data_IF_165560758012
#
_entry.id   IF_165560758012
#
_cell.length_a   1.000
_cell.length_b   1.000
_cell.length_c   1.000
_cell.angle_alpha   90.00
_cell.angle_beta   90.00
_cell.angle_gamma   90.00
#
_symmetry.space_group_name_H-M   'P 1'
#
loop_
_entity.id
_entity.type
_entity.pdbx_description
1 polymer ?
#
# COMPACT_ATOMS: atom_id res chain seq x y z
N UNK A 1 14.15 5.73 13.23
CA UNK A 1 15.60 5.94 12.80
C UNK A 1 16.71 6.97 12.03
N UNK A 2 17.74 7.31 13.03
CA UNK A 2 18.65 7.92 11.80
C UNK A 2 19.92 7.17 11.34
N UNK A 3 20.13 7.70 10.30
CA UNK A 3 21.22 6.81 9.06
C UNK A 3 22.14 8.00 9.40
N UNK A 4 23.65 7.87 9.61
CA UNK A 4 24.45 8.77 10.12
C UNK A 4 24.97 9.06 8.52
N UNK A 5 25.32 10.54 8.66
CA UNK A 5 25.76 11.23 7.34
C UNK A 5 26.55 10.50 6.58
N UNK A 6 26.07 9.61 5.86
CA UNK A 6 26.99 9.23 4.40
C UNK A 6 26.69 9.84 2.97
N UNK A 7 27.31 9.78 2.08
CA UNK A 7 27.53 10.36 0.74
C UNK A 7 25.68 9.53 0.05
N UNK A 8 25.31 8.09 0.55
CA UNK A 8 24.51 7.02 0.30
C UNK A 8 23.27 6.80 0.87
N UNK A 9 23.38 8.10 2.56
CA UNK A 9 22.23 8.42 3.25
C UNK A 9 21.02 8.49 2.65
N UNK A 10 21.09 9.16 1.76
CA UNK A 10 19.67 9.42 0.93
C UNK A 10 18.69 8.32 0.40
N UNK A 11 20.00 7.82 -0.36
CA UNK A 11 19.74 6.95 -1.34
C UNK A 11 18.95 4.90 -0.43
N UNK A 12 19.77 4.79 0.69
CA UNK A 12 19.80 3.71 1.54
C UNK A 12 18.65 4.29 2.16
N UNK A 13 18.27 5.72 3.01
CA UNK A 13 16.69 5.72 3.47
C UNK A 13 15.56 5.67 2.77
N UNK A 14 15.73 6.05 1.69
CA UNK A 14 14.70 6.06 0.33
C UNK A 14 14.27 4.16 -0.13
N UNK A 15 15.71 3.32 0.23
CA UNK A 15 15.18 1.91 -0.43
C UNK A 15 14.85 1.05 0.84
N UNK A 16 15.13 1.72 1.92
CA UNK A 16 14.37 0.81 3.43
C UNK A 16 12.80 1.41 3.24
N UNK A 17 12.70 2.74 3.17
CA UNK A 17 11.27 3.22 3.24
C UNK A 17 10.32 2.30 1.92
N UNK A 18 11.04 2.21 0.75
CA UNK A 18 10.71 0.84 -0.14
C UNK A 18 10.26 -0.07 0.39
N UNK A 19 11.11 -0.71 1.21
CA UNK A 19 11.25 -2.17 2.21
C UNK A 19 9.62 -1.96 2.87
N UNK A 20 9.36 -1.11 3.59
CA UNK A 20 8.40 -1.24 4.74
C UNK A 20 7.28 -0.93 3.41
N UNK A 21 7.38 -0.23 2.36
CA UNK A 21 6.35 -0.25 1.70
C UNK A 21 5.78 -1.97 1.21
N UNK A 22 6.64 -2.35 0.65
CA UNK A 22 6.83 -3.89 0.17
C UNK A 22 6.21 -4.60 1.18
N UNK A 23 6.77 -4.47 2.61
CA UNK A 23 5.74 -5.51 3.90
C UNK A 23 4.86 -5.31 3.65
N UNK A 24 4.27 -3.63 3.84
CA UNK A 24 2.72 -3.08 3.66
C UNK A 24 1.79 -3.75 3.15
N UNK A 25 2.03 -3.57 1.14
CA UNK A 25 1.66 -4.42 0.26
C UNK A 25 1.51 -5.80 0.54
N UNK A 26 2.49 -6.52 0.95
CA UNK A 26 2.58 -8.10 1.32
C UNK A 26 1.73 -8.50 2.71
N UNK A 27 1.69 -7.82 3.19
CA UNK A 27 0.76 -8.25 4.60
C UNK A 27 -0.62 -8.01 4.03
N UNK A 28 -1.37 -6.96 3.54
CA UNK A 28 -2.46 -6.71 2.81
C UNK A 28 -2.85 -8.01 1.57
N UNK A 29 -1.57 -8.49 1.21
CA UNK A 29 -2.19 -9.73 -0.13
C UNK A 29 -2.18 -11.24 0.88
N UNK A 30 -1.64 -11.02 2.05
CA UNK A 30 -1.95 -11.89 2.84
C UNK A 30 -3.46 -11.83 3.39
N UNK A 31 -3.79 -10.81 4.05
CA UNK A 31 -5.39 -10.87 4.90
C UNK A 31 -6.50 -10.61 3.35
N UNK A 32 -5.90 -10.23 1.82
CA UNK A 32 -7.20 -10.07 0.63
C UNK A 32 -7.04 -11.77 0.52
N UNK A 33 -6.34 -12.27 0.63
CA UNK A 33 -6.34 -13.94 0.30
C UNK A 33 -6.73 -14.90 1.53
N UNK A 34 -6.80 -14.31 2.77
CA UNK A 34 -7.25 -14.66 4.03
C UNK A 34 -8.86 -14.60 3.93
N UNK A 35 -8.89 -13.42 3.55
CA UNK A 35 -11.02 -12.71 3.65
C UNK A 35 -11.67 -12.99 2.31
N UNK A 36 -10.62 -13.71 1.18
CA UNK A 36 -12.01 -14.65 0.13
C UNK A 36 -11.23 -15.40 -0.61
N UNK A 37 -10.86 -16.59 0.49
CA UNK A 37 -10.01 -17.71 0.70
C UNK A 37 -11.75 -18.71 -0.15
N UNK A 38 -12.73 -18.52 0.55
CA UNK A 38 -13.48 -19.03 0.15
C UNK A 38 -14.12 -19.17 -1.73
N UNK A 39 -13.60 -17.67 -2.36
CA UNK A 39 -13.59 -17.33 -3.47
C UNK A 39 -12.35 -17.99 -4.83
N UNK A 40 -11.48 -17.80 -3.30
CA UNK A 40 -10.10 -18.34 -4.78
C UNK A 40 -9.53 -19.59 -4.01
N UNK A 41 -9.93 -20.15 -2.68
CA UNK A 41 -9.42 -21.54 -2.50
C UNK A 41 -9.53 -22.84 -3.50
N UNK A 42 -10.43 -22.65 -4.02
CA UNK A 42 -11.02 -23.27 -4.97
C UNK A 42 -9.71 -23.68 -6.26
N UNK A 43 -9.48 -22.69 -6.65
CA UNK A 43 -8.18 -22.35 -7.56
C UNK A 43 -6.81 -22.87 -7.29
N UNK A 44 -6.56 -22.62 -5.97
CA UNK A 44 -5.31 -22.32 -5.34
C UNK A 44 -5.00 -24.39 -5.24
N UNK A 45 -4.01 -24.90 -6.25
CA UNK A 45 -3.56 -26.33 -6.28
C UNK A 45 -2.36 -25.88 -6.08
N UNK A 46 -1.51 -27.05 -5.00
CA UNK A 46 -0.07 -26.74 -4.84
C UNK A 46 1.23 -26.57 -5.76
N UNK A 47 0.30 -26.78 -7.30
CA UNK A 47 1.58 -26.89 -8.24
C UNK A 47 1.45 -25.23 -8.63
N UNK A 48 0.22 -24.40 -8.35
CA UNK A 48 0.35 -23.32 -8.70
C UNK A 48 0.58 -22.08 -7.91
N UNK A 49 0.44 -22.38 -6.78
CA UNK A 49 0.69 -21.43 -5.30
C UNK A 49 1.90 -20.55 -5.82
N UNK A 50 3.20 -21.24 -6.35
CA UNK A 50 4.49 -20.33 -6.83
C UNK A 50 4.28 -19.39 -7.48
N UNK A 51 3.57 -19.61 -8.69
CA UNK A 51 2.78 -18.73 -9.74
C UNK A 51 2.37 -17.58 -9.43
N UNK A 52 1.41 -18.05 -8.91
CA UNK A 52 0.16 -16.87 -8.39
C UNK A 52 1.03 -15.99 -7.39
N UNK A 53 1.87 -16.58 -6.18
CA UNK A 53 2.55 -15.59 -5.24
C UNK A 53 3.53 -14.68 -5.94
N UNK A 54 4.32 -15.24 -6.93
CA UNK A 54 5.13 -14.86 -8.20
C UNK A 54 4.63 -13.61 -8.92
N UNK A 55 3.65 -14.12 -9.43
CA UNK A 55 2.59 -12.63 -10.08
C UNK A 55 2.48 -11.97 -9.40
N UNK A 56 1.48 -12.03 -8.02
CA UNK A 56 1.20 -10.88 -7.11
C UNK A 56 1.97 -10.27 -6.60
N UNK A 57 3.81 -10.74 -6.71
CA UNK A 57 4.82 -9.96 -6.27
C UNK A 57 5.25 -8.93 -7.61
N UNK A 58 4.95 -9.47 -8.69
CA UNK A 58 5.22 -8.70 -9.84
C UNK A 58 4.61 -7.90 -9.56
N UNK A 59 3.23 -7.34 -9.82
CA UNK A 59 2.03 -6.23 -9.45
C UNK A 59 2.21 -5.63 -8.24
N UNK A 60 2.67 -6.51 -6.98
CA UNK A 60 2.74 -5.22 -5.94
C UNK A 60 4.11 -4.21 -6.68
N UNK A 61 5.34 -4.54 -6.81
CA UNK A 61 6.53 -4.24 -7.56
C UNK A 61 5.93 -3.22 -8.21
N UNK A 62 5.51 -3.43 -9.04
CA UNK A 62 4.74 -2.14 -10.57
C UNK A 62 4.29 -0.92 -9.78
N UNK A 63 2.71 -1.67 -8.88
CA UNK A 63 2.17 -0.44 -8.17
C UNK A 63 3.17 -0.09 -6.90
N UNK A 64 4.06 -0.44 -6.40
CA UNK A 64 4.76 0.43 -5.33
C UNK A 64 5.96 1.49 -6.15
N UNK A 65 6.15 0.87 -7.32
CA UNK A 65 7.06 1.53 -8.18
C UNK A 65 6.63 2.80 -9.19
N UNK A 66 4.90 2.67 -9.24
CA UNK A 66 4.34 3.93 -9.91
C UNK A 66 3.88 4.47 -8.81
N UNK A 67 3.23 3.92 -7.63
CA UNK A 67 3.01 5.24 -6.37
C UNK A 67 4.03 5.97 -5.87
N UNK A 68 4.56 5.35 -5.84
CA UNK A 68 6.29 6.17 -5.01
C UNK A 68 7.37 6.69 -6.10
N UNK A 69 6.38 6.85 -7.32
CA UNK A 69 7.70 7.31 -8.94
C UNK A 69 8.11 9.14 -8.30
N UNK A 70 7.28 9.58 -7.65
CA UNK A 70 7.53 10.98 -7.10
C UNK A 70 8.26 10.57 -5.96
N UNK A 71 8.35 9.89 -4.67
CA UNK A 71 9.04 10.13 -3.98
C UNK A 71 10.27 9.55 -4.15
N UNK A 72 10.62 8.42 -5.05
CA UNK A 72 11.74 8.04 -5.69
C UNK A 72 12.45 9.28 -6.46
N UNK A 73 11.90 10.17 -7.70
CA UNK A 73 12.10 11.07 -7.83
C UNK A 73 12.54 12.43 -6.84
N UNK A 74 12.09 12.73 -6.01
CA UNK A 74 12.52 13.38 -4.72
C UNK A 74 13.74 13.04 -3.96
N UNK A 75 13.64 12.19 -3.57
CA UNK A 75 14.68 11.27 -3.16
C UNK A 75 15.88 11.22 -3.77
N UNK A 76 16.07 10.83 -4.98
CA UNK A 76 17.02 10.54 -5.76
C UNK A 76 17.24 11.85 -6.86
N UNK A 77 17.05 12.66 -7.08
CA UNK A 77 17.45 13.42 -7.30
C UNK A 77 19.30 14.28 -7.14
N UNK A 78 20.17 14.56 -8.05
CA UNK A 78 21.78 14.96 -7.13
C UNK A 78 21.43 15.84 -7.26
N UNK A 79 20.34 16.88 -6.07
CA UNK A 79 20.47 18.19 -5.70
C UNK A 79 20.71 17.95 -4.18
N UNK A 80 21.69 19.10 -4.24
CA UNK A 80 22.24 19.55 -2.48
C UNK A 80 20.91 19.97 -1.44
N UNK A 81 19.77 20.02 -2.08
CA UNK A 81 18.03 20.33 -1.32
C UNK A 81 17.83 19.44 -0.92
N UNK A 82 18.26 18.26 -1.27
CA UNK A 82 17.48 16.73 -0.83
C UNK A 82 18.02 16.88 1.08
N UNK A 83 18.98 17.92 1.68
CA UNK A 83 19.79 17.01 2.37
C UNK A 83 19.21 17.89 3.38
N UNK A 84 17.94 19.30 2.74
CA UNK A 84 17.59 20.45 3.96
C UNK A 84 16.07 19.43 4.70
N UNK A 85 16.03 19.46 6.05
CA UNK A 85 15.18 19.30 6.72
C UNK A 85 13.75 19.35 6.02
N UNK A 86 13.72 20.33 5.25
CA UNK A 86 12.20 20.78 4.38
C UNK A 86 11.61 20.08 3.52
N UNK A 87 12.96 19.73 2.86
CA UNK A 87 13.08 18.87 1.58
C UNK A 87 12.71 17.25 2.02
N UNK A 88 12.96 16.41 3.16
CA UNK A 88 13.00 15.48 4.08
C UNK A 88 11.55 15.56 4.53
N UNK A 89 10.97 16.65 4.67
CA UNK A 89 9.73 16.44 5.63
C UNK A 89 8.64 16.35 4.59
N UNK A 90 8.67 16.80 3.26
CA UNK A 90 7.74 16.84 2.02
C UNK A 90 7.97 15.63 1.24
N UNK A 91 9.29 14.97 1.27
CA UNK A 91 9.16 13.66 0.87
C UNK A 91 8.45 12.75 1.67
N UNK A 92 8.53 13.09 3.31
CA UNK A 92 7.94 12.10 4.16
C UNK A 92 6.70 12.10 3.79
N UNK A 93 6.26 13.30 3.67
CA UNK A 93 4.92 13.62 3.93
C UNK A 93 4.17 13.06 2.08
N UNK A 94 4.86 12.73 0.90
CA UNK A 94 4.53 12.36 -0.04
C UNK A 94 4.31 10.27 -0.38
N UNK A 95 5.32 10.19 0.46
CA UNK A 95 5.08 8.77 1.12
C UNK A 95 4.75 8.60 1.77
N UNK A 96 3.94 9.10 2.50
CA UNK A 96 2.96 8.46 3.63
C UNK A 96 1.99 8.24 3.34
N UNK A 97 1.54 9.90 2.59
CA UNK A 97 -0.28 10.22 1.84
C UNK A 97 0.03 9.21 1.20
N UNK A 98 0.71 8.94 -0.23
CA UNK A 98 0.60 7.74 -1.45
C UNK A 98 0.47 6.72 -0.56
N UNK A 99 1.25 5.88 -0.08
CA UNK A 99 1.11 4.77 0.40
C UNK A 99 -0.35 4.80 1.37
N UNK A 100 -0.37 5.15 2.01
CA UNK A 100 -1.86 4.94 2.94
C UNK A 100 -2.99 5.34 1.95
N UNK A 101 -3.26 6.06 0.72
CA UNK A 101 -4.15 5.89 0.23
C UNK A 101 -3.83 4.96 -0.70
N UNK A 102 -3.12 4.18 -1.16
CA UNK A 102 -2.72 2.85 -1.79
C UNK A 102 -3.20 1.55 -0.81
N UNK A 103 -2.92 1.57 1.04
CA UNK A 103 -3.53 0.91 1.66
C UNK A 103 -4.88 0.97 1.76
N UNK A 104 -5.86 1.88 1.93
CA UNK A 104 -7.30 2.18 1.71
C UNK A 104 -7.89 1.49 0.66
N UNK A 105 -7.19 1.53 -0.67
CA UNK A 105 -7.38 0.89 -1.80
C UNK A 105 -7.55 -0.47 -1.68
N UNK A 106 -6.08 -1.00 -0.95
CA UNK A 106 -5.83 -2.12 -0.71
C UNK A 106 -6.84 -3.00 0.49
N UNK A 107 -7.76 -2.03 1.25
CA UNK A 107 -8.63 -2.61 2.10
C UNK A 107 -10.00 -2.44 1.38
N UNK A 108 -10.33 -1.75 0.21
CA UNK A 108 -11.95 -1.73 0.00
C UNK A 108 -11.83 -3.06 -1.09
N UNK A 109 -10.82 -2.88 -1.64
CA UNK A 109 -10.70 -4.37 -2.74
C UNK A 109 -10.94 -5.62 -2.24
N UNK A 110 -10.33 -5.24 -0.80
CA UNK A 110 -10.46 -6.57 0.00
C UNK A 110 -11.81 -7.10 0.18
N UNK A 111 -12.69 -6.07 0.21
CA UNK A 111 -13.93 -6.32 0.85
C UNK A 111 -14.86 -6.07 -0.66
N UNK A 112 -14.45 -5.00 -1.18
CA UNK A 112 -14.91 -5.84 -2.84
C UNK A 112 -15.22 -6.81 -3.77
N UNK A 113 -14.17 -7.98 -3.11
CA UNK A 113 -14.06 -8.95 -4.47
C UNK A 113 -14.32 -10.06 -3.64
N UNK A 114 -14.73 -10.15 -2.56
CA UNK A 114 -15.90 -10.96 -2.46
C UNK A 114 -17.13 -11.12 -2.79
N UNK A 115 -17.93 -9.99 -3.36
CA UNK A 115 -19.01 -9.42 -4.04
C UNK A 115 -18.90 -9.73 -5.39
N UNK A 116 -18.25 -9.21 -5.94
CA UNK A 116 -18.27 -8.59 -7.18
C UNK A 116 -17.49 -9.90 -8.34
N UNK A 117 -16.48 -10.58 -7.46
CA UNK A 117 -15.42 -11.44 -7.86
C UNK A 117 -14.22 -11.15 -8.93
N UNK A 118 -14.44 -9.57 -8.81
CA UNK A 118 -13.22 -8.94 -9.55
C UNK A 118 -12.91 -8.32 -8.51
N UNK A 119 -11.65 -7.25 -9.15
CA UNK A 119 -10.87 -6.13 -8.73
C UNK A 119 -11.53 -4.92 -8.30
N UNK A 120 -11.36 -3.58 -7.65
CA UNK A 120 -11.76 -2.62 -7.88
C UNK A 120 -11.25 -1.98 -9.19
N UNK A 121 -11.96 -1.45 -10.22
CA UNK A 121 -11.63 -0.76 -10.92
C UNK A 121 -11.76 0.71 -11.21
N UNK A 122 -11.58 1.75 -12.16
CA UNK A 122 -12.31 3.20 -12.05
C UNK A 122 -13.45 3.21 -12.21
N UNK A 123 -14.22 2.30 -12.87
CA UNK A 123 -15.94 1.91 -13.07
C UNK A 123 -17.00 1.77 -12.19
N UNK A 124 -15.81 1.15 -10.88
CA UNK A 124 -16.44 1.30 -9.30
C UNK A 124 -17.40 2.98 -9.02
N UNK A 125 -16.60 4.16 -9.94
CA UNK A 125 -17.66 5.32 -9.66
C UNK A 125 -18.66 5.51 -9.94
N UNK A 126 -18.46 4.69 -10.99
CA UNK A 126 -19.65 4.92 -12.10
C UNK A 126 -20.97 4.29 -11.27
N UNK A 127 -20.50 3.05 -11.10
CA UNK A 127 -21.15 1.79 -10.15
C UNK A 127 -22.74 2.74 -9.04
N UNK A 128 -21.12 3.27 -8.20
CA UNK A 128 -21.60 3.55 -6.77
C UNK A 128 -22.36 4.96 -6.89
N UNK A 129 -21.53 5.91 -8.37
CA UNK A 129 -22.53 7.09 -8.62
C UNK A 129 -23.89 7.28 -8.55
N UNK A 130 -24.54 6.07 -8.52
CA UNK A 130 -26.44 6.38 -8.88
C UNK A 130 -26.71 5.71 -7.40
N UNK A 131 -26.06 5.30 -6.49
CA UNK A 131 -26.46 4.28 -5.04
C UNK A 131 -26.50 6.01 -3.72
N UNK A 132 -28.11 5.99 -4.17
CA UNK A 132 -28.39 6.93 -2.85
C UNK A 132 -27.98 6.49 -1.06
N UNK A 133 -27.35 5.13 -1.54
CA UNK A 133 -27.55 4.89 0.56
C UNK A 133 -25.67 4.29 0.67
N UNK A 134 -24.82 4.70 -0.32
CA UNK A 134 -23.32 4.78 -0.47
C UNK A 134 -22.83 4.72 1.10
N UNK A 135 -23.14 5.69 1.74
CA UNK A 135 -22.20 5.96 3.16
C UNK A 135 -23.55 4.63 4.00
N UNK A 136 -23.93 4.49 4.15
CA UNK A 136 -24.47 2.89 4.85
C UNK A 136 -24.02 1.98 4.71
N UNK A 137 -24.07 1.46 3.03
CA UNK A 137 -23.21 0.48 2.74
C UNK A 137 -22.08 0.32 3.14
N UNK A 138 -20.79 1.70 2.77
CA UNK A 138 -19.59 1.56 3.93
C UNK A 138 -19.22 1.53 5.16
N UNK A 139 -20.64 2.16 5.77
CA UNK A 139 -20.65 1.89 7.53
C UNK A 139 -20.73 0.54 7.83
N UNK A 140 -21.34 -0.09 7.40
CA UNK A 140 -21.50 -1.58 7.30
C UNK A 140 -20.60 -2.27 7.39
N UNK A 141 -19.94 -2.26 5.69
CA UNK A 141 -18.37 -2.48 5.72
C UNK A 141 -17.65 -2.43 6.43
N UNK A 142 -17.45 -1.26 7.11
CA UNK A 142 -16.04 -0.82 7.88
C UNK A 142 -16.71 -1.67 9.20
N UNK A 143 -17.72 -1.45 9.67
CA UNK A 143 -18.02 -2.48 10.73
C UNK A 143 -17.90 -4.28 10.64
N UNK A 144 -18.35 -4.51 9.70
CA UNK A 144 -18.17 -6.65 9.82
C UNK A 144 -16.62 -6.49 9.22
N UNK A 145 -16.12 -5.30 8.51
CA UNK A 145 -14.69 -6.31 8.28
C UNK A 145 -13.59 -4.93 9.15
N UNK A 146 -14.10 -5.17 10.55
CA UNK A 146 -13.15 -3.99 11.67
C UNK A 146 -11.79 -4.61 11.59
N UNK A 147 -11.56 -5.35 11.83
CA UNK A 147 -10.22 -6.16 11.80
C UNK A 147 -9.21 -5.77 10.51
N UNK A 148 -9.67 -5.66 9.23
CA UNK A 148 -8.63 -5.16 8.43
C UNK A 148 -8.66 -3.47 8.40
N UNK A 149 -9.47 -3.26 8.79
CA UNK A 149 -9.31 -1.36 9.14
C UNK A 149 -8.76 -1.43 10.27
N UNK A 150 -8.35 -2.15 11.24
CA UNK A 150 -7.40 -2.06 12.15
C UNK A 150 -5.90 -2.38 11.98
N UNK A 151 -5.80 -3.25 10.86
CA UNK A 151 -4.34 -3.60 10.10
C UNK A 151 -4.21 -2.73 9.57
N UNK A 152 -5.18 -1.93 8.42
CA UNK A 152 -4.29 -0.37 7.54
C UNK A 152 -4.36 0.54 8.88
N UNK A 153 -4.85 0.90 9.74
CA UNK A 153 -4.38 1.94 10.65
C UNK A 153 -2.71 1.36 11.38
N UNK A 154 -2.94 -0.19 11.82
CA UNK A 154 -1.41 -0.67 12.09
C UNK A 154 -0.48 -0.31 11.09
N UNK A 155 -0.59 -0.43 9.80
CA UNK A 155 0.24 -0.46 9.15
C UNK A 155 0.38 0.99 8.69
N UNK A 156 -0.61 1.84 8.11
CA UNK A 156 0.21 3.00 8.32
C UNK A 156 0.96 3.98 9.21
N UNK A 157 0.78 3.65 10.55
CA UNK A 157 0.97 4.25 11.77
C UNK A 157 2.65 3.21 11.63
N UNK A 158 2.58 1.75 11.04
CA UNK A 158 4.14 1.78 11.44
C UNK A 158 5.11 2.36 10.38
N UNK A 159 4.38 2.90 9.00
CA UNK A 159 4.85 3.53 7.73
C UNK A 159 5.23 5.15 8.37
N UNK A 160 4.64 5.58 9.30
CA UNK A 160 4.65 6.88 9.81
C UNK A 160 6.00 7.08 11.22
N UNK A 161 6.18 5.91 11.67
CA UNK A 161 6.97 5.98 12.98
C UNK A 161 8.22 5.05 12.54
N UNK A 162 8.22 4.03 11.25
CA UNK A 162 9.36 3.44 10.74
C UNK A 162 10.09 4.20 9.84
N UNK A 163 9.29 5.44 9.07
CA UNK A 163 10.04 6.27 8.64
C UNK A 163 11.56 6.59 8.44
N UNK A 164 12.50 6.20 7.68
CA UNK A 164 13.82 6.58 8.05
C UNK A 164 13.96 7.82 7.43
N UNK A 165 14.85 8.70 8.50
CA UNK A 165 15.30 10.00 7.44
C UNK A 165 16.35 10.17 7.75
N UNK A 166 17.29 10.72 6.61
CA UNK A 166 18.99 10.90 6.01
C UNK A 166 18.73 11.62 7.77
N UNK A 167 20.06 11.69 7.95
CA UNK A 167 20.53 12.32 9.05
C UNK A 167 21.27 13.96 8.50
#
# INVERSE_FOLDING_TARGET
MKIKPTIYATSLSAFINLMWAYVSYFVFRLAYGLENWSVLGGNFTSGNMGEVLKGGMMFDTSAIMYTNSLYMVLMLLPLHVKECRGWQKMAKCVFVVVNALAICINLADSVYFKYTGRRTTATIFSEFGNEGNLGSVIGVEVLNHWYLVLLAIVLIVGLVKLYVMPA
#
